data_IF_280149655282
#
_entry.id   IF_280149655282
#
_cell.length_a   1.000
_cell.length_b   1.000
_cell.length_c   1.000
_cell.angle_alpha   90.00
_cell.angle_beta   90.00
_cell.angle_gamma   90.00
#
_symmetry.space_group_name_H-M   'P 1'
#
loop_
_entity.id
_entity.type
_entity.pdbx_description
1 polymer ?
#
# COMPACT_ATOMS: atom_id res chain seq x y z
N UNK A 1 10.19 7.77 5.06
CA UNK A 1 9.98 7.88 3.86
C UNK A 1 9.02 8.25 3.02
N UNK A 2 7.92 8.21 3.36
CA UNK A 2 7.11 9.17 2.82
C UNK A 2 7.06 10.93 3.74
N UNK A 3 6.44 11.82 2.79
CA UNK A 3 6.37 13.16 3.27
C UNK A 3 5.64 13.59 3.88
N UNK A 4 4.51 13.23 4.17
CA UNK A 4 3.10 13.05 4.55
C UNK A 4 2.71 12.07 5.78
N UNK A 5 2.70 11.58 6.72
CA UNK A 5 2.36 10.29 7.70
C UNK A 5 0.92 10.00 7.06
N UNK A 6 -0.25 10.87 7.21
CA UNK A 6 -1.40 10.82 6.49
C UNK A 6 -1.98 10.01 5.06
N UNK A 7 -2.05 8.96 4.84
CA UNK A 7 -1.92 8.45 3.23
C UNK A 7 -3.77 9.23 2.92
N UNK A 8 -4.45 9.59 3.86
CA UNK A 8 -5.80 10.27 3.22
C UNK A 8 -5.34 11.66 2.57
N UNK A 9 -4.19 12.15 2.93
CA UNK A 9 -4.12 13.11 1.84
C UNK A 9 -3.61 13.39 0.30
N UNK A 10 -4.61 13.19 -0.41
CA UNK A 10 -4.38 12.36 -1.92
C UNK A 10 -3.26 13.06 -3.16
N UNK A 11 -2.88 14.26 -2.76
CA UNK A 11 -2.34 15.21 -3.36
C UNK A 11 -0.71 14.45 -2.96
N UNK A 12 -0.21 14.32 -1.35
CA UNK A 12 0.86 13.55 -0.72
C UNK A 12 0.54 12.07 -0.86
N UNK A 13 0.07 11.17 -0.59
CA UNK A 13 0.13 10.07 -0.56
C UNK A 13 0.78 9.20 -1.36
N UNK A 14 1.62 9.77 -2.27
CA UNK A 14 2.72 9.01 -2.95
C UNK A 14 4.02 9.88 -3.25
N UNK A 15 3.90 10.88 -2.17
CA UNK A 15 4.92 11.98 -2.34
C UNK A 15 6.00 11.30 -1.08
N UNK A 16 7.25 10.99 -1.50
CA UNK A 16 8.34 10.80 -0.88
C UNK A 16 9.54 11.18 -0.63
N UNK A 17 10.59 11.27 0.45
CA UNK A 17 11.59 11.62 0.46
C UNK A 17 12.78 10.76 -1.07
N UNK A 18 13.80 11.80 -1.46
CA UNK A 18 15.02 11.24 -2.23
C UNK A 18 15.23 10.02 -1.60
N UNK A 19 16.11 10.18 -0.35
CA UNK A 19 17.07 9.38 -0.02
C UNK A 19 16.15 9.16 1.65
N UNK A 20 16.49 7.94 2.23
CA UNK A 20 16.46 7.48 3.20
C UNK A 20 17.34 8.82 4.77
N UNK A 21 16.62 9.10 5.48
CA UNK A 21 17.36 9.81 6.38
C UNK A 21 18.01 9.09 7.17
N UNK A 22 18.00 7.69 7.52
CA UNK A 22 18.92 6.60 8.48
C UNK A 22 20.03 6.36 7.59
N UNK A 23 19.99 5.55 6.50
CA UNK A 23 21.19 4.75 5.82
C UNK A 23 21.39 5.73 4.69
N UNK A 24 20.97 6.73 4.08
CA UNK A 24 21.06 7.55 2.83
C UNK A 24 20.62 7.24 1.70
N UNK A 25 20.52 5.94 1.80
CA UNK A 25 19.89 4.48 0.38
C UNK A 25 18.66 5.71 -0.55
N UNK A 26 19.13 6.12 -1.60
CA UNK A 26 17.82 7.13 -3.05
C UNK A 26 16.96 5.53 -2.72
N UNK A 27 15.61 6.12 -2.78
CA UNK A 27 14.70 5.18 -2.91
C UNK A 27 13.95 5.04 -3.94
N UNK A 28 14.35 5.34 -4.99
CA UNK A 28 14.44 5.37 -6.22
C UNK A 28 15.73 5.04 -6.99
N UNK A 29 15.66 3.99 -7.24
CA UNK A 29 16.62 3.14 -7.59
C UNK A 29 16.69 3.61 -9.08
N UNK A 30 16.34 3.33 -9.92
CA UNK A 30 15.57 3.44 -11.43
C UNK A 30 14.34 4.52 -11.31
N UNK A 31 14.19 5.50 -12.96
CA UNK A 31 13.27 6.07 -13.13
C UNK A 31 12.22 4.81 -13.26
N UNK A 32 10.93 5.31 -13.18
CA UNK A 32 10.17 4.27 -12.89
C UNK A 32 9.66 3.24 -12.15
N UNK A 33 10.70 2.93 -11.49
CA UNK A 33 11.04 1.88 -10.00
C UNK A 33 9.68 1.70 -9.86
N UNK A 34 8.70 2.75 -9.58
CA UNK A 34 7.19 2.20 -8.64
C UNK A 34 6.39 1.58 -9.82
N UNK A 35 6.91 1.38 -11.01
CA UNK A 35 5.36 0.44 -11.65
C UNK A 35 5.24 -0.73 -11.21
N UNK A 36 6.36 -1.53 -11.21
CA UNK A 36 6.25 -2.69 -10.65
C UNK A 36 4.97 -2.90 -9.32
N UNK A 37 5.72 -1.87 -7.96
CA UNK A 37 4.49 -1.45 -7.25
C UNK A 37 2.60 -1.75 -7.63
N UNK A 38 2.53 -1.34 -9.02
CA UNK A 38 0.88 -1.02 -9.28
C UNK A 38 0.28 -2.71 -9.21
N UNK A 39 1.64 -3.96 -9.92
CA UNK A 39 1.24 -4.73 -9.95
C UNK A 39 1.01 -5.74 -8.14
N UNK A 40 1.65 -4.97 -7.56
CA UNK A 40 1.42 -5.46 -6.21
C UNK A 40 0.28 -5.00 -5.65
N UNK A 41 -0.44 -3.85 -6.08
CA UNK A 41 -1.51 -3.44 -5.51
C UNK A 41 -2.91 -4.00 -6.08
N UNK A 42 -2.40 -4.78 -7.06
CA UNK A 42 -3.48 -5.94 -7.06
C UNK A 42 -3.73 -7.13 -6.56
N UNK A 43 -2.68 -7.41 -6.23
CA UNK A 43 -2.95 -8.48 -4.76
C UNK A 43 -2.90 -7.85 -3.51
N UNK A 44 -2.71 -6.77 -3.30
CA UNK A 44 -3.22 -6.18 -2.48
C UNK A 44 -4.71 -5.75 -1.91
N UNK A 45 -5.25 -5.41 -3.19
CA UNK A 45 -6.46 -5.21 -3.68
C UNK A 45 -7.61 -6.53 -3.30
N UNK A 46 -7.00 -7.42 -3.54
CA UNK A 46 -8.02 -8.69 -4.03
C UNK A 46 -7.71 -9.02 -2.53
N UNK A 47 -6.73 -8.73 -1.20
CA UNK A 47 -6.59 -9.33 -0.17
C UNK A 47 -7.68 -8.46 0.48
N UNK A 48 -8.08 -6.96 0.43
CA UNK A 48 -9.00 -6.38 1.15
C UNK A 48 -10.66 -6.67 0.11
N UNK A 49 -10.38 -6.70 -0.51
CA UNK A 49 -11.53 -7.53 -1.18
C UNK A 49 -12.15 -8.76 -0.71
N UNK A 50 -11.33 -9.37 -0.63
CA UNK A 50 -11.80 -10.71 -0.60
C UNK A 50 -12.11 -10.71 1.26
N UNK A 51 -11.13 -9.64 2.32
CA UNK A 51 -11.51 -9.34 3.47
C UNK A 51 -12.86 -8.81 3.54
N UNK A 52 -13.02 -7.54 2.69
CA UNK A 52 -15.06 -7.22 3.07
C UNK A 52 -15.38 -8.40 3.08
N UNK A 53 -15.53 -9.36 1.62
CA UNK A 53 -16.60 -10.39 1.44
C UNK A 53 -16.70 -11.08 2.52
N UNK A 54 -15.39 -11.32 3.40
CA UNK A 54 -15.61 -12.77 4.42
C UNK A 54 -15.89 -11.76 5.60
N UNK A 55 -15.88 -10.65 5.87
CA UNK A 55 -16.83 -9.78 7.11
C UNK A 55 -18.18 -9.50 6.59
N UNK A 56 -18.48 -9.33 5.58
CA UNK A 56 -20.27 -8.76 5.18
C UNK A 56 -21.23 -9.95 4.93
N UNK A 57 -20.07 -10.83 4.30
CA UNK A 57 -21.18 -12.52 4.56
C UNK A 57 -21.23 -13.33 5.65
N UNK A 58 -20.05 -13.52 6.30
CA UNK A 58 -19.92 -14.41 7.52
C UNK A 58 -20.76 -13.49 9.05
N UNK A 59 -20.21 -12.42 8.82
CA UNK A 59 -20.69 -11.41 10.73
C UNK A 59 -21.96 -10.66 10.32
N UNK A 60 -22.19 -10.04 9.31
CA UNK A 60 -23.30 -9.57 8.98
C UNK A 60 -24.48 -10.16 8.70
N UNK A 61 -24.14 -11.43 7.31
CA UNK A 61 -24.81 -12.20 6.56
C UNK A 61 -26.24 -11.18 5.88
N UNK A 62 -25.08 -10.09 4.57
CA UNK A 62 -25.06 -8.99 4.06
C UNK A 62 -26.45 -9.70 2.47
N UNK A 63 -26.99 -9.17 2.60
CA UNK A 63 -27.76 -9.59 0.70
C UNK A 63 -26.12 -9.26 -0.33
N UNK A 64 -26.31 -10.25 -0.97
CA UNK A 64 -25.41 -10.24 -1.95
C UNK A 64 -24.99 -8.50 -2.52
N UNK A 65 -26.48 -7.38 -2.47
CA UNK A 65 -25.93 -6.37 -3.02
C UNK A 65 -25.27 -5.67 -1.76
N UNK A 66 -25.37 -5.86 -0.81
CA UNK A 66 -25.12 -5.06 0.03
C UNK A 66 -23.25 -5.73 0.25
N UNK A 67 -22.64 -7.17 0.39
CA UNK A 67 -21.21 -7.42 -0.25
C UNK A 67 -20.41 -6.62 -1.26
N UNK A 68 -21.70 -6.25 -2.20
CA UNK A 68 -21.51 -5.67 -3.51
C UNK A 68 -20.71 -4.04 -3.39
N UNK A 69 -21.53 -3.50 -2.25
CA UNK A 69 -21.37 -1.86 -1.90
C UNK A 69 -20.75 -2.02 -0.51
N UNK A 70 -20.40 -2.97 0.01
CA UNK A 70 -19.07 -3.19 0.95
C UNK A 70 -18.04 -3.15 0.29
N UNK A 71 -17.59 -4.01 -1.20
CA UNK A 71 -16.41 -4.54 -1.29
C UNK A 71 -16.21 -3.08 -1.94
N UNK A 72 -16.80 -2.61 -2.93
CA UNK A 72 -16.53 -1.19 -3.72
C UNK A 72 -16.13 0.00 -2.43
N UNK A 73 -16.69 -0.18 -1.40
CA UNK A 73 -16.92 1.01 -0.37
C UNK A 73 -15.35 0.66 0.08
N UNK A 74 -15.11 -0.48 0.46
CA UNK A 74 -13.42 -0.36 1.05
C UNK A 74 -12.63 -0.10 0.38
N UNK A 75 -12.69 -0.83 -0.53
CA UNK A 75 -11.98 -0.76 -2.14
C UNK A 75 -11.41 0.90 -2.59
N UNK A 76 -12.54 1.82 -2.39
CA UNK A 76 -12.70 3.37 -2.46
C UNK A 76 -11.91 3.83 -1.40
N UNK A 77 -12.38 3.59 0.03
CA UNK A 77 -11.84 3.80 0.87
C UNK A 77 -10.50 3.67 1.68
N UNK A 78 -9.93 2.39 1.14
CA UNK A 78 -8.53 2.13 1.41
C UNK A 78 -7.65 2.38 0.05
N UNK A 79 -8.33 2.58 -0.82
CA UNK A 79 -7.08 3.50 -2.40
C UNK A 79 -6.04 3.55 -2.01
N UNK A 80 -5.83 5.13 -1.04
CA UNK A 80 -4.36 5.40 -0.55
C UNK A 80 -3.78 4.27 0.78
N UNK A 81 -4.21 3.64 1.14
CA UNK A 81 -3.59 2.97 2.23
C UNK A 81 -2.76 1.59 1.12
N UNK A 82 -3.83 1.11 0.23
CA UNK A 82 -2.89 -0.23 -0.65
C UNK A 82 -2.33 0.74 -1.58
N UNK A 83 -2.07 1.64 -2.25
CA UNK A 83 -1.11 1.81 -2.56
C UNK A 83 0.06 2.50 -2.14
N UNK A 84 0.04 2.50 -0.63
CA UNK A 84 1.34 2.63 0.08
C UNK A 84 1.51 1.30 0.86
N UNK A 85 1.06 0.29 1.14
CA UNK A 85 1.04 -1.02 1.36
C UNK A 85 2.19 -1.53 0.68
N UNK A 86 1.54 -1.26 -1.03
CA UNK A 86 1.98 -2.18 -2.19
C UNK A 86 3.68 -1.30 -2.50
N UNK A 87 3.85 0.07 -2.05
CA UNK A 87 5.21 0.74 -2.41
C UNK A 87 6.28 0.24 -1.65
N UNK A 88 5.87 -0.49 -0.23
CA UNK A 88 6.11 -0.52 1.00
C UNK A 88 6.70 -2.15 0.46
N UNK A 89 6.24 -3.09 0.19
CA UNK A 89 5.67 -4.32 -0.16
C UNK A 89 7.34 -4.58 -1.37
N UNK A 90 6.72 -3.73 -2.60
CA UNK A 90 7.68 -3.48 -3.68
C UNK A 90 9.24 -3.35 -3.16
N UNK A 91 9.71 -1.99 -2.15
CA UNK A 91 10.48 -1.72 -1.73
C UNK A 91 11.17 -2.83 -1.35
N UNK A 92 10.55 -3.14 0.15
CA UNK A 92 10.79 -4.43 0.71
C UNK A 92 11.35 -5.54 -0.18
N UNK A 93 10.97 -6.25 -1.25
CA UNK A 93 11.76 -7.46 -2.47
C UNK A 93 12.80 -6.93 -3.07
N UNK A 94 13.03 -5.32 -3.02
CA UNK A 94 14.59 -5.12 -3.65
C UNK A 94 15.26 -4.70 -2.88
N UNK A 95 14.99 -4.10 -1.80
CA UNK A 95 16.01 -3.85 -0.56
C UNK A 95 15.44 -4.46 0.99
N UNK A 96 16.45 -5.56 0.95
CA UNK A 96 16.34 -6.41 2.14
C UNK A 96 17.56 -5.92 3.54
N UNK A 97 16.34 -5.71 4.37
CA UNK A 97 17.06 -5.07 5.58
C UNK A 97 18.49 -5.23 6.38
N UNK A 98 19.34 -4.18 5.87
CA UNK A 98 20.60 -4.54 6.67
C UNK A 98 21.05 -3.69 7.71
N UNK A 99 21.20 -4.43 9.02
CA UNK A 99 21.20 -3.95 10.34
C UNK A 99 22.54 -3.39 10.16
N UNK A 100 23.65 -3.19 9.58
CA UNK A 100 24.67 -2.56 9.71
C UNK A 100 24.57 -1.23 9.22
N UNK A 101 23.31 -1.08 8.12
CA UNK A 101 23.23 0.08 7.45
C UNK A 101 22.22 0.74 8.55
N UNK A 102 21.35 0.03 9.04
CA UNK A 102 20.52 0.99 10.15
C UNK A 102 21.36 1.67 11.52
N UNK A 103 22.58 1.21 12.05
CA UNK A 103 23.18 1.59 13.11
C UNK A 103 23.99 3.11 12.98
N UNK A 104 24.23 3.40 11.68
CA UNK A 104 24.33 4.52 11.33
C UNK A 104 24.02 6.16 11.56
#
# INVERSE_FOLDING_TARGET
>A
MYTNKNPYVLTETLSMHEKCSNCGTKYKIEPSFFYGAMYVSYGVGIAFAVAAFVISSLVFDATLNGIFIAIIATLIGFMPVIMRISRNIWINLFMSYDKKLAKK
#
